data_IF_689656601440
#
_entry.id   IF_689656601440
#
_cell.length_a   1.000
_cell.length_b   1.000
_cell.length_c   1.000
_cell.angle_alpha   90.00
_cell.angle_beta   90.00
_cell.angle_gamma   90.00
#
_symmetry.space_group_name_H-M   'P 1'
#
loop_
_entity.id
_entity.type
_entity.pdbx_description
1 polymer ?
#
# COMPACT_ATOMS: atom_id res chain seq x y z
N UNK A 1 12.19 0.07 -6.39
CA UNK A 1 11.00 -0.43 -6.94
C UNK A 1 10.03 -0.87 -5.87
N UNK A 2 10.19 -1.94 -5.81
CA UNK A 2 8.92 -2.42 -4.77
C UNK A 2 8.61 -1.44 -3.53
N UNK A 3 9.18 -1.03 -3.19
CA UNK A 3 9.25 -0.40 -1.69
C UNK A 3 8.04 0.88 -2.49
N UNK A 4 8.82 1.69 -3.77
CA UNK A 4 7.74 2.73 -4.31
C UNK A 4 6.61 2.03 -5.07
N UNK A 5 6.07 0.92 -5.21
CA UNK A 5 4.84 -0.06 -5.65
C UNK A 5 4.17 0.44 -4.43
N UNK A 6 4.62 0.07 -3.32
CA UNK A 6 3.60 -0.16 -2.20
C UNK A 6 3.12 1.54 -1.62
N UNK A 7 3.94 2.39 -1.71
CA UNK A 7 4.36 3.58 -1.57
C UNK A 7 2.74 4.39 -2.44
N UNK A 8 3.31 4.23 -3.83
CA UNK A 8 2.19 4.29 -5.25
C UNK A 8 0.43 4.02 -4.74
N UNK A 9 0.76 2.67 -4.60
CA UNK A 9 -0.79 2.04 -4.23
C UNK A 9 -1.25 3.05 -2.67
N UNK A 10 -0.51 3.08 -2.06
CA UNK A 10 -0.86 3.91 -1.06
C UNK A 10 -1.35 5.71 -0.80
N UNK A 11 -0.32 5.99 -1.76
CA UNK A 11 -0.93 7.30 -2.55
C UNK A 11 -2.29 7.50 -2.62
N UNK A 12 -2.21 6.79 -3.76
CA UNK A 12 -3.39 5.98 -4.18
C UNK A 12 -4.55 6.10 -4.00
N UNK A 13 -4.69 5.50 -2.73
CA UNK A 13 -5.88 5.66 -1.97
C UNK A 13 -6.05 6.50 -0.67
N UNK A 14 -4.89 7.55 -0.87
CA UNK A 14 -4.94 8.67 -0.05
C UNK A 14 -4.70 8.27 1.26
N UNK A 15 -4.01 7.25 1.82
CA UNK A 15 -3.43 6.68 3.05
C UNK A 15 -2.20 7.20 3.17
N UNK A 16 -1.15 8.11 2.10
CA UNK A 16 -0.29 8.89 2.07
C UNK A 16 -0.60 10.04 1.60
N UNK A 17 0.32 11.13 2.07
CA UNK A 17 -0.03 12.49 1.51
C UNK A 17 1.19 12.67 0.05
N UNK A 18 1.24 13.41 -0.64
CA UNK A 18 1.85 13.31 -1.74
C UNK A 18 3.17 14.08 -1.26
N UNK A 19 2.84 15.27 -0.48
CA UNK A 19 4.42 15.57 0.89
C UNK A 19 4.79 14.58 1.62
N UNK A 20 4.14 13.47 2.18
CA UNK A 20 4.81 12.33 2.89
C UNK A 20 5.37 11.49 1.67
N UNK A 21 4.90 11.39 1.02
CA UNK A 21 5.82 10.92 -0.41
C UNK A 21 6.53 11.14 -0.76
N UNK A 22 7.01 12.60 -1.40
CA UNK A 22 7.69 13.54 -2.01
C UNK A 22 9.32 13.23 -0.94
N UNK A 23 8.45 13.00 0.63
CA UNK A 23 9.48 13.32 1.86
C UNK A 23 10.47 12.12 1.75
N UNK A 24 9.82 11.05 1.63
CA UNK A 24 10.37 9.95 1.54
C UNK A 24 11.11 9.61 0.18
N UNK A 25 10.58 9.74 -0.79
CA UNK A 25 11.21 9.82 -1.93
C UNK A 25 12.67 10.35 -2.15
N UNK A 26 12.84 11.31 -1.90
CA UNK A 26 14.04 12.33 -1.50
C UNK A 26 15.05 11.64 -0.35
N UNK A 27 14.79 11.55 0.49
CA UNK A 27 15.44 10.36 1.82
C UNK A 27 15.82 9.20 0.74
N UNK A 28 14.83 8.49 0.09
CA UNK A 28 15.27 7.25 -0.57
C UNK A 28 16.30 7.28 -1.87
N UNK A 29 16.12 8.56 -2.25
CA UNK A 29 17.40 9.19 -3.80
C UNK A 29 18.50 9.26 -2.93
N UNK A 30 18.49 10.43 -1.97
CA UNK A 30 19.93 10.41 -0.83
C UNK A 30 21.05 9.56 -0.81
N UNK A 31 20.07 8.60 -0.44
CA UNK A 31 20.58 6.98 0.04
C UNK A 31 21.19 5.90 -1.30
N UNK A 32 20.81 6.61 -2.63
CA UNK A 32 20.48 5.80 -3.77
C UNK A 32 20.86 6.89 -4.87
N UNK A 33 22.23 7.77 -4.72
CA UNK A 33 22.01 8.84 -5.70
C UNK A 33 22.07 8.28 -7.09
N UNK A 34 22.81 7.23 -7.27
CA UNK A 34 23.11 6.51 -8.92
C UNK A 34 21.67 5.65 -9.56
N UNK A 35 20.64 5.77 -8.81
CA UNK A 35 19.33 5.47 -9.22
C UNK A 35 18.59 6.04 -10.07
N UNK A 36 18.96 5.52 -11.52
CA UNK A 36 18.16 6.84 -12.46
C UNK A 36 16.88 6.41 -12.74
N UNK A 37 15.92 5.52 -11.86
CA UNK A 37 14.31 5.27 -11.65
C UNK A 37 13.76 6.48 -10.53
N UNK A 38 14.81 6.51 -9.45
CA UNK A 38 14.91 7.69 -8.01
C UNK A 38 14.54 9.01 -9.00
N UNK A 39 16.17 9.15 -9.91
CA UNK A 39 16.20 10.42 -10.39
C UNK A 39 15.11 10.98 -11.33
N UNK A 40 14.40 9.86 -11.84
CA UNK A 40 13.59 10.73 -13.13
C UNK A 40 11.79 10.52 -11.62
N UNK A 41 12.39 9.98 -10.70
CA UNK A 41 10.68 10.59 -9.93
C UNK A 41 10.58 11.61 -9.11
N UNK A 42 11.91 12.37 -8.67
CA UNK A 42 12.54 13.63 -7.92
C UNK A 42 11.98 14.08 -8.96
N UNK A 43 12.04 14.20 -10.61
CA UNK A 43 11.78 15.21 -10.89
C UNK A 43 10.31 15.31 -11.68
N UNK A 44 9.71 14.34 -11.90
CA UNK A 44 8.36 14.05 -12.28
C UNK A 44 7.60 14.96 -10.99
N UNK A 45 6.66 16.20 -11.73
CA UNK A 45 5.77 16.90 -10.81
C UNK A 45 4.41 16.32 -10.65
N UNK A 46 4.23 15.25 -12.15
CA UNK A 46 3.09 14.98 -11.92
C UNK A 46 2.77 13.55 -11.44
N UNK A 47 2.14 13.55 -10.38
CA UNK A 47 1.87 12.44 -9.66
C UNK A 47 1.42 11.52 -10.68
N UNK A 48 0.53 11.41 -11.35
CA UNK A 48 0.02 10.59 -11.94
C UNK A 48 1.25 10.01 -13.02
N UNK A 49 1.56 10.86 -14.04
CA UNK A 49 2.89 10.10 -14.43
C UNK A 49 3.85 9.36 -13.55
N UNK A 50 3.96 9.90 -12.27
CA UNK A 50 4.72 9.28 -11.81
C UNK A 50 4.51 7.68 -11.06
N UNK A 51 3.28 8.08 -10.50
CA UNK A 51 2.48 6.29 -10.34
C UNK A 51 2.42 5.25 -11.63
N UNK A 52 1.83 5.71 -12.64
CA UNK A 52 2.22 5.17 -14.20
C UNK A 52 3.81 4.26 -14.40
N UNK A 53 4.62 5.50 -14.05
CA UNK A 53 6.11 5.43 -14.41
C UNK A 53 6.36 4.04 -13.16
N UNK A 54 6.37 4.02 -12.25
CA UNK A 54 6.41 2.72 -11.18
C UNK A 54 5.94 1.64 -11.51
N UNK A 55 4.45 1.68 -11.85
CA UNK A 55 3.68 0.43 -12.48
C UNK A 55 4.44 -0.16 -13.69
N UNK A 56 5.12 0.95 -14.52
CA UNK A 56 5.58 0.10 -15.57
C UNK A 56 6.94 -0.63 -15.69
N UNK A 57 7.79 0.22 -14.71
CA UNK A 57 9.01 -0.18 -14.15
C UNK A 57 9.26 -1.41 -13.47
N UNK A 58 7.86 -2.56 -12.96
CA UNK A 58 7.65 -2.87 -12.10
C UNK A 58 8.15 -4.62 -12.68
N UNK A 59 8.72 -5.33 -12.64
CA UNK A 59 9.12 -6.80 -13.06
C UNK A 59 7.73 -7.38 -12.07
N UNK A 60 6.80 -7.70 -12.54
CA UNK A 60 5.56 -8.34 -11.72
C UNK A 60 5.86 -9.62 -11.31
N UNK A 61 6.25 -10.64 -12.70
CA UNK A 61 7.06 -11.88 -12.04
C UNK A 61 7.83 -12.29 -11.28
N UNK A 62 8.47 -11.25 -10.96
CA UNK A 62 9.67 -11.44 -10.03
C UNK A 62 9.54 -10.07 -8.19
N UNK A 63 7.89 -10.08 -8.84
CA UNK A 63 7.62 -9.14 -7.35
C UNK A 63 8.20 -10.01 -5.95
N UNK A 64 9.05 -9.52 -4.87
CA UNK A 64 9.52 -9.88 -3.90
C UNK A 64 8.32 -9.53 -2.77
N UNK A 65 7.17 -10.70 -2.78
CA UNK A 65 6.04 -10.64 -2.20
C UNK A 65 6.34 -10.42 -0.85
N UNK A 66 7.29 -10.84 0.43
CA UNK A 66 7.52 -10.54 1.44
C UNK A 66 8.00 -9.48 1.73
N UNK A 67 8.69 -9.08 0.76
CA UNK A 67 9.21 -7.73 1.42
C UNK A 67 8.02 -6.39 0.74
N UNK A 68 7.51 -6.25 -0.07
CA UNK A 68 6.66 -5.89 -0.91
C UNK A 68 5.18 -5.72 0.43
N UNK A 69 4.59 -7.16 1.24
CA UNK A 69 4.02 -7.28 2.04
C UNK A 69 4.04 -6.61 3.24
N UNK A 70 5.55 -7.29 3.50
CA UNK A 70 6.23 -5.85 5.00
C UNK A 70 5.90 -4.37 5.03
N UNK A 71 5.96 -3.96 4.22
CA UNK A 71 5.76 -2.60 3.55
C UNK A 71 4.35 -2.05 3.83
N UNK A 72 3.58 -2.85 2.89
CA UNK A 72 2.01 -2.39 2.95
C UNK A 72 1.63 -2.61 4.15
N UNK A 73 1.98 -3.96 5.05
CA UNK A 73 1.03 -4.01 6.14
C UNK A 73 1.33 -3.09 6.96
N UNK A 74 2.82 -2.98 7.83
CA UNK A 74 3.79 -2.15 8.44
C UNK A 74 2.70 -0.39 8.20
N UNK A 75 2.52 -0.17 6.73
CA UNK A 75 2.07 0.90 6.90
C UNK A 75 0.46 1.34 7.03
N UNK A 76 -0.43 0.27 6.43
CA UNK A 76 -1.09 0.12 7.05
C UNK A 76 -1.83 0.58 8.08
N UNK A 77 -0.87 -0.94 9.04
CA UNK A 77 -1.60 -1.23 10.42
C UNK A 77 -0.99 0.60 11.28
N UNK A 78 -0.21 1.09 10.68
CA UNK A 78 0.23 2.43 11.26
C UNK A 78 -1.10 3.57 10.88
N UNK A 79 -1.82 3.03 9.71
CA UNK A 79 -3.11 4.17 9.34
C UNK A 79 -4.34 3.35 10.49
N UNK A 80 -4.27 2.23 10.43
CA UNK A 80 -5.52 1.84 11.44
C UNK A 80 -5.20 1.62 12.84
N UNK A 81 -3.95 2.12 13.24
CA UNK A 81 -3.67 2.41 14.82
C UNK A 81 -4.63 3.80 15.24
N UNK A 82 -3.88 4.93 13.92
CA UNK A 82 -4.43 6.15 14.80
C UNK A 82 -5.67 6.59 14.19
N UNK A 83 -6.94 5.56 13.27
CA UNK A 83 -8.05 5.59 12.85
C UNK A 83 -9.00 5.14 13.97
N UNK A 84 -10.14 5.92 14.62
CA UNK A 84 -11.10 6.24 15.41
C UNK A 84 -12.20 5.41 14.77
N UNK A 85 -12.78 5.51 13.83
CA UNK A 85 -13.69 4.91 12.79
C UNK A 85 -13.32 3.75 11.98
N UNK A 86 -13.58 2.50 12.08
CA UNK A 86 -13.27 1.35 11.19
C UNK A 86 -13.97 1.30 9.65
N UNK A 87 -15.19 1.78 10.30
CA UNK A 87 -15.60 1.99 8.30
C UNK A 87 -14.72 3.34 7.46
N UNK A 88 -14.80 4.20 7.77
CA UNK A 88 -13.57 4.99 7.38
C UNK A 88 -12.43 3.99 7.08
N UNK A 89 -11.97 3.38 7.72
CA UNK A 89 -10.55 2.56 7.19
C UNK A 89 -11.09 1.66 6.64
N UNK A 90 -12.07 0.96 6.59
CA UNK A 90 -12.74 -0.01 5.58
C UNK A 90 -13.17 0.22 4.56
N UNK A 91 -13.61 1.39 4.22
CA UNK A 91 -14.45 2.18 2.54
C UNK A 91 -13.03 1.81 1.54
N UNK A 92 -11.97 1.89 2.21
CA UNK A 92 -10.36 1.99 1.08
C UNK A 92 -10.23 0.80 0.75
N UNK A 93 -10.19 -0.23 1.39
CA UNK A 93 -10.04 -1.61 1.52
C UNK A 93 -9.93 -2.44 0.02
N UNK A 94 -10.86 -2.53 -0.18
CA UNK A 94 -11.69 -3.01 -1.49
C UNK A 94 -11.08 -2.37 -2.83
N UNK A 95 -10.54 -0.99 -2.68
CA UNK A 95 -10.08 -0.31 -3.77
C UNK A 95 -8.63 -0.51 -3.95
N UNK A 96 -8.36 -0.63 -2.59
CA UNK A 96 -6.59 -1.36 -2.37
C UNK A 96 -6.06 -2.18 -2.97
N UNK A 97 -7.04 -3.06 -2.60
CA UNK A 97 -7.10 -4.66 -2.90
C UNK A 97 -7.13 -4.59 -4.62
N UNK A 98 -8.33 -3.98 -5.37
CA UNK A 98 -8.28 -3.61 -6.89
C UNK A 98 -6.79 -3.02 -7.88
N UNK A 99 -6.36 -2.34 -6.64
CA UNK A 99 -4.82 -1.86 -7.16
C UNK A 99 -3.87 -2.55 -7.25
N UNK A 100 -3.96 -3.18 -6.49
CA UNK A 100 -2.05 -4.14 -5.96
C UNK A 100 -2.71 -5.53 -7.68
N UNK A 101 -1.12 -5.66 -7.95
CA UNK A 101 -0.69 -6.81 -8.86
C UNK A 101 -1.73 -7.99 -8.88
N UNK A 102 -2.45 -8.18 -9.88
CA UNK A 102 -3.15 -9.27 -9.92
C UNK A 102 -2.31 -10.95 -9.50
N UNK A 103 -1.42 -10.77 -9.76
CA UNK A 103 -0.37 -12.05 -9.24
C UNK A 103 -0.50 -12.37 -7.61
N UNK A 104 -1.12 -11.25 -6.78
CA UNK A 104 -1.02 -11.38 -5.54
C UNK A 104 -2.08 -11.19 -4.85
N UNK A 105 -3.20 -10.53 -5.16
CA UNK A 105 -4.46 -10.44 -5.12
C UNK A 105 -5.20 -11.50 -4.51
N UNK A 106 -4.85 -12.89 -4.54
CA UNK A 106 -5.76 -13.50 -3.94
C UNK A 106 -4.69 -14.59 -3.27
N UNK A 107 -3.48 -14.09 -2.32
CA UNK A 107 -3.21 -14.98 -1.63
C UNK A 107 -2.90 -13.91 0.09
N UNK A 108 -2.32 -14.62 0.96
CA UNK A 108 -3.15 -14.09 2.40
C UNK A 108 -1.44 -13.25 2.58
N UNK A 109 -0.97 -12.27 3.10
CA UNK A 109 -2.70 -11.56 4.03
C UNK A 109 -3.35 -10.42 2.43
N UNK A 110 -2.71 -10.66 1.59
CA UNK A 110 -3.55 -9.63 0.40
C UNK A 110 -5.33 -9.60 0.31
N UNK A 111 -5.67 -10.54 0.42
CA UNK A 111 -6.81 -11.40 0.15
C UNK A 111 -7.89 -10.44 0.70
N UNK A 112 -7.34 -10.33 2.07
CA UNK A 112 -8.54 -10.34 3.52
C UNK A 112 -8.89 -8.54 2.87
N UNK A 113 -7.66 -8.07 2.17
CA UNK A 113 -8.20 -6.42 1.67
C UNK A 113 -9.63 -6.49 1.09
N UNK A 114 -10.14 -7.87 0.08
CA UNK A 114 -11.06 -7.68 -0.82
C UNK A 114 -12.08 -7.97 0.42
N UNK A 115 -12.59 -8.15 1.15
CA UNK A 115 -13.66 -8.89 2.20
C UNK A 115 -13.35 -8.53 3.89
N UNK A 116 -12.18 -8.14 4.08
CA UNK A 116 -12.82 -7.93 5.99
C UNK A 116 -13.61 -6.81 6.32
N UNK A 117 -14.22 -6.02 5.07
CA UNK A 117 -15.30 -5.02 5.67
C UNK A 117 -16.77 -5.55 5.85
N UNK A 118 -16.25 -6.91 4.88
CA UNK A 118 -18.16 -7.73 4.77
C UNK A 118 -18.96 -7.36 6.08
N UNK A 119 -18.34 -8.46 7.27
CA UNK A 119 -18.80 -8.14 8.30
C UNK A 119 -19.96 -6.65 9.32
N UNK A 120 -19.15 -5.59 8.82
CA UNK A 120 -19.58 -4.34 8.99
C UNK A 120 -21.32 -3.85 8.04
N UNK A 121 -21.18 -4.75 7.21
CA UNK A 121 -22.71 -4.62 7.02
C UNK A 121 -24.20 -5.14 7.85
N UNK A 122 -23.55 -5.94 8.97
CA UNK A 122 -24.33 -6.68 9.57
C UNK A 122 -23.98 -6.44 10.90
N UNK A 123 -23.06 -5.18 11.13
CA UNK A 123 -22.96 -4.61 12.30
C UNK A 123 -22.10 -5.54 13.20
N UNK A 124 -21.13 -6.07 12.57
CA UNK A 124 -20.17 -7.21 13.14
C UNK A 124 -18.69 -6.50 13.42
N UNK A 125 -18.36 -4.92 14.00
CA UNK A 125 -17.32 -4.50 14.17
C UNK A 125 -16.12 -5.64 14.58
N UNK A 126 -16.79 -6.45 15.38
CA UNK A 126 -15.42 -6.82 16.23
C UNK A 126 -14.85 -8.16 15.20
N UNK A 127 -15.79 -8.75 14.61
CA UNK A 127 -15.09 -9.92 13.53
C UNK A 127 -14.40 -8.56 12.72
N UNK A 128 -14.83 -7.77 12.04
CA UNK A 128 -13.86 -6.82 10.75
C UNK A 128 -12.64 -6.43 11.76
N UNK A 129 -12.74 -5.87 12.63
CA UNK A 129 -11.15 -5.94 13.96
C UNK A 129 -10.43 -7.02 13.93
N UNK A 130 -11.16 -7.88 14.00
CA UNK A 130 -10.27 -9.57 14.40
C UNK A 130 -9.48 -9.44 12.85
N UNK A 131 -10.23 -9.16 11.69
CA UNK A 131 -9.65 -9.87 10.58
C UNK A 131 -8.19 -8.75 10.07
N UNK A 132 -8.66 -7.46 10.31
CA UNK A 132 -7.64 -6.38 10.13
C UNK A 132 -6.39 -6.87 11.00
N UNK A 133 -6.97 -6.90 12.55
CA UNK A 133 -5.92 -7.36 13.01
C UNK A 133 -4.97 -8.58 12.41
N UNK A 134 -5.38 -9.42 12.31
CA UNK A 134 -4.65 -10.84 11.77
C UNK A 134 -3.82 -10.31 10.58
N UNK A 135 -4.42 -9.67 9.89
CA UNK A 135 -3.89 -9.34 8.46
C UNK A 135 -2.58 -8.83 8.36
N UNK A 136 -2.68 -7.58 9.31
CA UNK A 136 -1.75 -6.34 9.57
C UNK A 136 -0.68 -6.92 10.22
N UNK A 137 -0.62 -7.77 11.00
CA UNK A 137 0.24 -8.91 11.87
C UNK A 137 0.97 -9.93 11.14
N UNK A 138 0.31 -10.44 10.02
CA UNK A 138 1.00 -11.23 8.93
C UNK A 138 2.19 -11.40 8.96
N UNK A 139 3.38 -10.45 8.67
CA UNK A 139 4.47 -10.17 8.78
C UNK A 139 5.08 -10.07 9.45
N UNK A 140 5.00 -9.94 11.01
CA UNK A 140 5.47 -9.48 12.21
C UNK A 140 6.31 -10.80 12.79
#
# INVERSE_FOLDING_TARGET
MQELLAYVILLNEGFVTENEYCKWLDELFLNNPEDDDLLYLEWETDMKKAIMYVRTQIAYNNLDTERFGKILMGRLKGVYTNCSDIKEFASKMYRLWENLPGNIQNIEPFWTLSYADDPLSWGDEEQTRNMYEQMLNYYQ
#
